data_IF_310097494987
#
_entry.id   IF_310097494987
#
_cell.length_a   1.000
_cell.length_b   1.000
_cell.length_c   1.000
_cell.angle_alpha   90.00
_cell.angle_beta   90.00
_cell.angle_gamma   90.00
#
_symmetry.space_group_name_H-M   'P 1'
#
loop_
_entity.id
_entity.type
_entity.pdbx_description
1 polymer ?
#
# COMPACT_ATOMS: atom_id res chain seq x y z
N UNK A 1 -24.60 31.69 -14.06
CA UNK A 1 -25.43 30.78 -12.75
C UNK A 1 -24.45 30.16 -11.78
N UNK A 2 -24.41 30.28 -10.49
CA UNK A 2 -23.33 30.19 -9.84
C UNK A 2 -23.87 28.22 -9.28
N UNK A 3 -22.47 27.91 -9.13
CA UNK A 3 -22.25 26.46 -9.17
C UNK A 3 -22.97 26.07 -7.81
N UNK A 4 -23.62 24.82 -8.03
CA UNK A 4 -23.92 24.52 -6.37
C UNK A 4 -22.83 23.79 -5.30
N UNK A 5 -22.92 24.86 -4.39
CA UNK A 5 -22.14 24.83 -3.54
C UNK A 5 -21.65 24.10 -2.27
N UNK A 6 -22.82 22.85 -2.34
CA UNK A 6 -22.71 21.99 -1.29
C UNK A 6 -22.41 20.36 -2.13
N UNK A 7 -21.58 20.57 -2.99
CA UNK A 7 -21.24 19.51 -4.30
C UNK A 7 -19.82 19.41 -4.52
N UNK A 8 -19.07 18.81 -4.52
CA UNK A 8 -17.66 18.85 -4.99
C UNK A 8 -17.87 18.71 -6.56
N UNK A 9 -16.61 19.70 -6.86
CA UNK A 9 -16.54 19.98 -8.05
C UNK A 9 -15.77 18.88 -9.29
N UNK A 10 -15.78 18.77 -10.09
CA UNK A 10 -15.33 17.12 -10.71
C UNK A 10 -13.65 17.04 -10.36
N UNK A 11 -13.09 18.11 -10.27
CA UNK A 11 -11.67 17.71 -10.03
C UNK A 11 -11.80 17.29 -8.02
N UNK A 12 -12.02 17.40 -7.63
CA UNK A 12 -12.92 17.07 -6.45
C UNK A 12 -13.08 15.36 -6.23
N UNK A 13 -14.07 15.32 -6.78
CA UNK A 13 -14.51 14.13 -7.44
C UNK A 13 -13.82 13.01 -7.85
N UNK A 14 -12.57 13.69 -8.34
CA UNK A 14 -11.44 12.54 -8.94
C UNK A 14 -10.29 12.19 -8.00
N UNK A 15 -9.68 13.77 -7.29
CA UNK A 15 -9.09 13.21 -6.10
C UNK A 15 -9.48 12.51 -4.69
N UNK A 16 -10.72 12.33 -5.38
CA UNK A 16 -11.79 11.33 -3.59
C UNK A 16 -12.08 10.50 -4.70
N UNK A 17 -11.68 9.82 -5.77
CA UNK A 17 -11.94 8.61 -5.87
C UNK A 17 -11.70 7.16 -4.84
N UNK A 18 -10.16 7.13 -4.22
CA UNK A 18 -10.19 6.35 -3.23
C UNK A 18 -10.74 6.33 -2.17
N UNK A 19 -11.19 7.89 -1.46
CA UNK A 19 -11.81 8.18 -0.13
C UNK A 19 -12.55 6.73 -0.24
N UNK A 20 -12.21 6.15 1.51
CA UNK A 20 -13.19 5.31 1.63
C UNK A 20 -14.90 5.47 2.13
N UNK A 21 -15.02 5.04 0.97
CA UNK A 21 -16.84 4.36 0.99
C UNK A 21 -17.30 3.07 1.49
N UNK A 22 -18.64 2.95 2.63
CA UNK A 22 -19.24 1.95 2.42
C UNK A 22 -20.04 1.54 2.01
N UNK A 23 -19.79 -0.02 0.93
CA UNK A 23 -20.18 -0.75 0.35
C UNK A 23 -21.44 -1.33 0.73
N UNK A 24 -22.32 -0.95 -0.24
CA UNK A 24 -23.59 -1.38 -0.08
C UNK A 24 -23.82 -3.13 -0.15
N UNK A 25 -23.04 -4.06 -0.96
CA UNK A 25 -23.24 -4.72 -1.55
C UNK A 25 -21.85 -5.68 -1.23
N UNK A 26 -21.55 -7.07 -1.33
CA UNK A 26 -20.50 -7.60 -1.50
C UNK A 26 -20.14 -7.22 -3.01
N UNK A 27 -18.21 -7.52 -3.19
CA UNK A 27 -17.34 -7.26 -3.91
C UNK A 27 -17.31 -8.59 -4.88
N UNK A 28 -17.51 -8.53 -6.30
CA UNK A 28 -17.50 -9.47 -7.25
C UNK A 28 -15.93 -9.75 -7.79
N UNK A 29 -14.91 -10.26 -7.81
CA UNK A 29 -13.40 -10.44 -8.62
C UNK A 29 -13.35 -11.56 -8.66
N UNK A 30 -12.67 -12.13 -9.95
CA UNK A 30 -12.43 -13.51 -10.27
C UNK A 30 -10.81 -13.83 -9.18
N UNK A 31 -10.93 -15.45 -9.17
CA UNK A 31 -9.86 -15.91 -8.80
C UNK A 31 -8.47 -15.25 -9.34
N UNK A 32 -8.42 -15.49 -10.82
CA UNK A 32 -7.92 -14.98 -11.66
C UNK A 32 -7.20 -13.61 -11.48
N UNK A 33 -8.20 -12.69 -11.13
CA UNK A 33 -8.07 -11.20 -11.23
C UNK A 33 -7.08 -10.69 -10.23
N UNK A 34 -7.57 -12.02 -8.90
CA UNK A 34 -6.81 -11.42 -7.68
C UNK A 34 -5.37 -11.82 -7.63
N UNK A 35 -5.22 -12.92 -8.41
CA UNK A 35 -4.07 -13.40 -8.95
C UNK A 35 -2.78 -12.69 -9.41
N UNK A 36 -3.25 -11.88 -10.27
CA UNK A 36 -2.95 -10.40 -10.93
C UNK A 36 -2.67 -9.85 -10.15
N UNK A 37 -3.73 -9.05 -9.65
CA UNK A 37 -3.62 -7.82 -8.44
C UNK A 37 -2.53 -8.15 -7.65
N UNK A 38 -2.49 -9.01 -6.71
CA UNK A 38 -1.39 -9.07 -5.42
C UNK A 38 -0.36 -8.97 -6.17
N UNK A 39 0.44 -9.16 -7.11
CA UNK A 39 1.31 -8.93 -7.75
C UNK A 39 2.10 -7.75 -7.65
N UNK A 40 1.02 -6.40 -7.64
CA UNK A 40 1.40 -5.37 -7.33
C UNK A 40 1.30 -4.50 -6.26
N UNK A 41 1.00 -5.44 -5.19
CA UNK A 41 0.84 -5.07 -3.46
C UNK A 41 1.91 -5.65 -2.93
N UNK A 42 2.64 -5.99 -3.35
CA UNK A 42 4.30 -7.59 -2.72
C UNK A 42 4.62 -6.53 -2.45
N UNK A 43 4.99 -6.67 -0.38
CA UNK A 43 5.72 -6.00 0.26
C UNK A 43 7.07 -6.61 0.38
N UNK A 44 6.37 -8.04 1.05
CA UNK A 44 7.44 -8.82 1.51
C UNK A 44 8.23 -9.75 0.22
N UNK A 45 9.32 -10.07 0.49
CA UNK A 45 9.98 -11.06 -0.43
C UNK A 45 8.95 -12.07 -0.98
N UNK A 46 8.61 -12.38 -2.12
CA UNK A 46 8.04 -13.32 -2.52
C UNK A 46 8.63 -14.84 -2.80
N UNK A 47 7.59 -15.81 -1.87
CA UNK A 47 8.39 -17.17 -1.85
C UNK A 47 8.30 -17.51 -3.01
N UNK A 48 8.01 -17.57 -4.39
CA UNK A 48 8.35 -18.36 -5.42
C UNK A 48 9.39 -17.73 -6.51
N UNK A 49 9.74 -16.37 -5.91
CA UNK A 49 11.22 -16.15 -6.26
C UNK A 49 12.63 -16.88 -5.75
N UNK A 50 13.31 -17.78 -6.59
CA UNK A 50 14.29 -18.60 -6.10
C UNK A 50 15.22 -17.53 -6.65
N UNK A 51 15.92 -16.30 -7.33
CA UNK A 51 16.81 -15.75 -7.57
C UNK A 51 17.18 -14.82 -6.40
N UNK A 52 18.33 -14.58 -5.50
CA UNK A 52 18.96 -13.25 -5.07
C UNK A 52 18.93 -12.51 -5.71
N UNK A 53 18.51 -11.29 -5.02
CA UNK A 53 19.16 -9.85 -6.08
C UNK A 53 20.61 -9.68 -5.68
N UNK A 54 20.97 -9.02 -6.72
CA UNK A 54 22.42 -8.50 -6.44
C UNK A 54 22.97 -7.98 -6.00
N UNK A 55 23.63 -8.43 -4.33
CA UNK A 55 24.46 -7.64 -3.61
C UNK A 55 25.96 -7.82 -3.36
N UNK A 56 26.37 -7.73 -5.17
CA UNK A 56 27.91 -7.76 -4.82
C UNK A 56 28.05 -5.85 -4.54
N UNK A 57 29.16 -6.14 -3.93
CA UNK A 57 29.31 -4.65 -3.38
C UNK A 57 28.55 -3.55 -2.47
N UNK A 58 27.41 -4.42 -1.91
CA UNK A 58 26.63 -3.64 -0.67
C UNK A 58 26.84 -3.96 0.33
N UNK A 59 26.92 -3.22 1.38
CA UNK A 59 27.43 -2.67 2.72
C UNK A 59 25.98 -1.92 2.88
N UNK A 60 25.15 -2.12 2.95
CA UNK A 60 24.30 -1.28 3.75
C UNK A 60 23.31 -2.12 4.82
N UNK A 61 23.23 -1.92 5.55
CA UNK A 61 22.20 -2.49 6.94
C UNK A 61 21.51 -2.95 6.65
N UNK A 62 21.61 -4.21 6.83
CA UNK A 62 20.51 -5.05 6.61
C UNK A 62 20.00 -5.90 8.00
N UNK A 63 20.13 -4.99 9.03
CA UNK A 63 19.60 -5.94 10.48
C UNK A 63 18.43 -5.42 10.54
N UNK A 64 17.25 -6.24 10.99
CA UNK A 64 16.20 -6.59 11.15
C UNK A 64 15.69 -6.13 12.50
N UNK A 65 16.67 -5.61 13.17
CA UNK A 65 16.64 -5.17 14.61
C UNK A 65 17.13 -3.15 14.27
N UNK A 66 17.09 -2.90 13.57
CA UNK A 66 17.77 -1.57 13.36
C UNK A 66 16.24 -0.54 13.38
N UNK A 67 16.16 0.55 14.78
CA UNK A 67 15.02 1.24 15.17
C UNK A 67 15.29 2.42 15.13
N UNK A 68 14.83 3.14 13.41
CA UNK A 68 14.90 5.23 14.26
C UNK A 68 13.80 4.89 15.02
N UNK A 69 13.92 6.72 15.65
CA UNK A 69 13.12 7.10 16.66
C UNK A 69 11.41 6.61 17.13
N UNK A 70 10.66 6.60 15.78
CA UNK A 70 9.56 6.61 16.05
C UNK A 70 9.16 5.12 16.37
N UNK A 71 10.48 3.75 15.79
CA UNK A 71 9.97 2.52 16.06
C UNK A 71 10.91 2.15 17.32
N UNK A 72 11.69 3.05 17.88
CA UNK A 72 12.08 2.83 19.32
C UNK A 72 11.75 3.49 20.67
N UNK A 73 10.89 4.60 20.13
CA UNK A 73 9.93 5.41 21.18
C UNK A 73 8.62 4.00 21.20
N UNK A 74 8.14 3.43 20.49
CA UNK A 74 7.13 2.71 20.04
C UNK A 74 7.46 1.61 20.92
N UNK A 75 8.60 0.76 20.63
CA UNK A 75 9.18 -0.61 21.33
C UNK A 75 9.49 -0.06 23.07
N UNK A 76 10.31 0.66 22.95
CA UNK A 76 10.49 0.78 24.11
C UNK A 76 9.12 0.97 25.61
N UNK A 77 7.84 1.74 24.90
CA UNK A 77 6.36 2.09 25.84
C UNK A 77 5.53 0.61 25.79
N UNK A 78 6.10 -0.53 25.22
CA UNK A 78 5.22 -1.29 24.58
C UNK A 78 5.70 -2.46 25.66
#
# INVERSE_FOLDING_TARGET
MAGVLSRDAPDIESILALNPRVQAHATLRSTAAKKLDKKHWKRNTDKNCFTCEKLESNFDDIKHTTLGERGALREAVR
#
